data_IF_738557809543
#
_entry.id   IF_738557809543
#
_cell.length_a   1.000
_cell.length_b   1.000
_cell.length_c   1.000
_cell.angle_alpha   90.00
_cell.angle_beta   90.00
_cell.angle_gamma   90.00
#
_symmetry.space_group_name_H-M   'P 1'
#
loop_
_entity.id
_entity.type
_entity.pdbx_description
1 polymer ?
#
# COMPACT_ATOMS: atom_id res chain seq x y z
N UNK A 1 -19.01 8.71 10.88
CA UNK A 1 -18.04 8.24 9.39
C UNK A 1 -19.33 8.88 9.04
N UNK A 2 -18.64 9.67 8.06
CA UNK A 2 -19.17 10.06 6.54
C UNK A 2 -19.58 9.11 5.54
N UNK A 3 -20.53 8.71 4.83
CA UNK A 3 -21.03 7.87 4.10
C UNK A 3 -20.08 7.82 2.50
N UNK A 4 -19.34 7.05 2.46
CA UNK A 4 -18.31 6.97 1.46
C UNK A 4 -19.17 6.07 -0.06
N UNK A 5 -19.18 6.71 -0.71
CA UNK A 5 -19.64 5.61 -1.99
C UNK A 5 -18.40 5.33 -2.80
N UNK A 6 -18.78 3.94 -3.30
CA UNK A 6 -17.10 3.61 -4.49
C UNK A 6 -18.08 3.39 -5.71
N UNK A 7 -17.23 4.60 -6.31
CA UNK A 7 -18.47 5.06 -7.79
C UNK A 7 -17.28 3.78 -9.00
N UNK A 8 -15.63 3.18 -8.45
CA UNK A 8 -15.07 2.48 -9.61
C UNK A 8 -14.25 1.61 -8.61
N UNK A 9 -14.30 0.05 -9.09
CA UNK A 9 -13.56 -0.79 -8.44
C UNK A 9 -12.78 -1.77 -9.06
N UNK A 10 -11.50 -1.92 -9.42
CA UNK A 10 -10.57 -3.10 -10.04
C UNK A 10 -9.59 -3.86 -8.60
N UNK A 11 -10.00 -4.93 -9.02
CA UNK A 11 -9.27 -6.09 -7.79
C UNK A 11 -8.05 -7.01 -8.85
N UNK A 12 -6.91 -6.45 -8.74
CA UNK A 12 -5.58 -6.96 -9.17
C UNK A 12 -5.49 -8.19 -7.82
N UNK A 13 -4.92 -9.52 -8.71
CA UNK A 13 -4.00 -10.58 -7.87
C UNK A 13 -2.86 -10.32 -8.54
N UNK A 14 -1.76 -10.10 -7.51
CA UNK A 14 -0.15 -9.87 -8.50
C UNK A 14 0.49 -10.64 -7.17
N UNK A 15 1.90 -11.28 -8.57
CA UNK A 15 3.12 -11.69 -7.52
C UNK A 15 3.49 -10.64 -5.87
N UNK A 16 3.78 -11.59 -5.00
CA UNK A 16 4.11 -11.24 -3.89
C UNK A 16 5.78 -10.59 -4.84
N UNK A 17 6.22 -8.94 -4.17
CA UNK A 17 7.11 -8.42 -4.29
C UNK A 17 8.40 -8.90 -3.63
N UNK A 18 9.66 -8.51 -3.92
CA UNK A 18 10.62 -9.03 -3.27
C UNK A 18 11.07 -7.79 -2.39
N UNK A 19 10.62 -6.73 -2.81
CA UNK A 19 11.00 -4.96 -2.05
C UNK A 19 9.98 -3.91 -1.92
N UNK A 20 9.64 -3.21 -1.27
CA UNK A 20 8.85 -2.10 -1.37
C UNK A 20 9.92 -1.10 -1.12
N UNK A 21 9.10 0.53 -1.48
CA UNK A 21 10.31 1.29 -0.75
C UNK A 21 9.30 2.47 -1.11
N UNK A 22 8.20 3.11 -0.39
CA UNK A 22 7.73 3.87 -0.65
C UNK A 22 7.72 5.22 0.38
N UNK A 23 7.72 6.34 0.24
CA UNK A 23 7.67 7.77 0.82
C UNK A 23 8.28 9.07 -0.03
N UNK A 24 8.20 10.28 0.88
CA UNK A 24 8.67 11.23 -0.01
C UNK A 24 10.04 11.81 -0.70
N UNK A 25 9.83 11.42 -1.93
CA UNK A 25 11.35 11.77 -2.47
C UNK A 25 12.24 12.08 -1.99
N UNK A 26 12.02 13.76 -1.33
CA UNK A 26 12.73 14.56 -0.90
C UNK A 26 13.48 13.72 0.13
N UNK A 27 12.85 13.03 0.85
CA UNK A 27 13.34 12.35 2.57
C UNK A 27 14.29 11.58 2.05
N UNK A 28 14.21 10.65 0.96
CA UNK A 28 15.50 9.94 0.35
C UNK A 28 16.60 10.67 -0.07
N UNK A 29 16.32 11.93 0.05
CA UNK A 29 17.85 12.77 -0.90
C UNK A 29 18.68 13.58 0.37
N UNK A 30 17.24 14.34 0.81
CA UNK A 30 17.59 14.85 2.23
C UNK A 30 18.16 13.89 3.38
N UNK A 31 18.00 13.02 4.15
CA UNK A 31 18.33 12.31 5.04
C UNK A 31 18.60 11.13 4.81
N UNK A 32 19.38 11.13 3.03
CA UNK A 32 20.11 9.85 2.66
C UNK A 32 21.43 9.30 3.25
N UNK A 33 22.09 10.42 4.72
CA UNK A 33 23.32 9.99 5.45
C UNK A 33 22.46 9.57 6.64
N UNK A 34 21.54 10.21 7.19
CA UNK A 34 20.64 9.82 8.38
C UNK A 34 19.41 9.03 8.63
N UNK A 35 19.87 7.57 8.39
CA UNK A 35 19.24 6.24 8.28
C UNK A 35 17.90 6.08 9.30
N UNK A 36 18.28 6.97 10.64
CA UNK A 36 17.12 6.64 11.71
C UNK A 36 15.76 7.65 10.98
N UNK A 37 16.05 8.71 11.00
CA UNK A 37 15.41 10.06 10.31
C UNK A 37 14.57 9.31 8.58
N UNK A 38 15.54 8.73 7.86
CA UNK A 38 15.02 8.09 6.31
C UNK A 38 14.19 6.91 7.16
N UNK A 39 14.20 5.62 8.04
CA UNK A 39 13.45 4.65 8.06
C UNK A 39 12.24 5.16 9.00
N UNK A 40 12.66 6.29 9.71
CA UNK A 40 11.20 7.38 10.14
C UNK A 40 9.89 7.53 9.10
N UNK A 41 10.44 8.06 8.22
CA UNK A 41 9.71 9.18 7.46
C UNK A 41 9.68 8.41 5.73
N UNK A 42 10.10 7.47 5.88
CA UNK A 42 10.12 5.92 4.59
C UNK A 42 9.73 4.98 5.34
N UNK A 43 9.17 3.66 3.96
CA UNK A 43 9.07 3.01 4.31
C UNK A 43 9.56 2.04 3.27
N UNK A 44 10.80 1.04 3.85
CA UNK A 44 11.84 0.48 2.94
C UNK A 44 11.54 -0.94 4.10
N UNK A 45 11.38 -1.85 2.82
CA UNK A 45 10.94 -2.78 3.54
C UNK A 45 11.20 -4.37 2.35
N UNK A 46 12.57 -5.04 2.22
CA UNK A 46 12.83 -6.57 1.68
C UNK A 46 12.47 -7.41 2.31
N UNK A 47 11.46 -8.93 1.45
CA UNK A 47 10.67 -9.86 1.80
C UNK A 47 11.09 -10.94 1.09
N UNK A 48 12.26 -11.32 0.79
CA UNK A 48 12.59 -12.45 0.15
C UNK A 48 12.13 -13.42 0.57
N UNK A 49 12.01 -14.07 -0.56
CA UNK A 49 11.53 -15.73 0.33
C UNK A 49 9.85 -16.06 0.86
N UNK A 50 9.16 -15.45 0.40
CA UNK A 50 7.82 -14.97 0.36
C UNK A 50 7.02 -15.36 -1.49
N UNK A 51 8.05 -16.04 -2.39
CA UNK A 51 6.85 -15.44 -3.51
C UNK A 51 5.75 -16.62 -3.55
N UNK A 52 5.28 -17.30 -2.63
CA UNK A 52 4.14 -17.73 -2.93
C UNK A 52 3.34 -17.32 -2.10
N UNK A 53 3.01 -15.91 -1.29
CA UNK A 53 1.78 -15.51 -0.66
C UNK A 53 0.91 -14.75 -1.80
N UNK A 54 -0.05 -15.11 -0.98
CA UNK A 54 -1.22 -14.73 -1.54
C UNK A 54 -1.07 -12.86 -1.71
N UNK A 55 -1.56 -12.14 -2.57
CA UNK A 55 -1.32 -11.13 -2.78
C UNK A 55 -2.54 -10.21 -3.68
N UNK A 56 -3.14 -9.34 -3.15
CA UNK A 56 -4.69 -8.33 -3.74
C UNK A 56 -4.41 -6.96 -3.50
N UNK A 57 -4.77 -6.55 -4.46
CA UNK A 57 -4.61 -5.07 -4.42
C UNK A 57 -6.03 -4.68 -5.39
N UNK A 58 -6.67 -3.59 -4.10
CA UNK A 58 -8.18 -3.10 -4.48
C UNK A 58 -7.78 -1.44 -4.70
N UNK A 59 -8.05 -0.95 -6.04
CA UNK A 59 -7.73 0.15 -6.69
C UNK A 59 -9.60 0.84 -6.73
N UNK A 60 -9.96 1.79 -5.82
CA UNK A 60 -11.38 2.31 -5.58
C UNK A 60 -11.44 3.92 -6.13
N UNK A 61 -12.00 4.37 -6.30
CA UNK A 61 -13.12 5.54 -7.14
C UNK A 61 -13.82 6.03 -6.03
N UNK A 62 -13.68 7.07 -5.04
CA UNK A 62 -14.19 6.93 -3.94
C UNK A 62 -14.94 8.54 -4.36
N UNK A 63 -16.50 8.89 -4.11
CA UNK A 63 -16.79 9.95 -3.04
C UNK A 63 -17.14 9.85 -1.84
N UNK A 64 -16.88 10.94 -1.30
CA UNK A 64 -16.78 11.68 -0.21
C UNK A 64 -17.35 12.92 0.05
N UNK A 65 -19.03 13.14 0.51
CA UNK A 65 -19.78 14.37 0.44
C UNK A 65 -19.35 15.29 -0.92
N UNK A 66 -18.50 16.26 -0.94
CA UNK A 66 -18.29 17.11 -2.36
C UNK A 66 -16.89 16.29 -3.21
N UNK A 67 -15.72 15.72 -2.61
CA UNK A 67 -14.95 15.42 -2.73
C UNK A 67 -14.67 13.73 -3.40
N UNK A 68 -14.22 13.79 -4.64
CA UNK A 68 -13.25 12.69 -5.12
C UNK A 68 -11.98 12.59 -5.04
N UNK A 69 -11.90 10.74 -4.80
CA UNK A 69 -10.06 10.17 -4.46
C UNK A 69 -10.52 9.13 -4.81
N UNK A 70 -9.62 8.55 -4.69
CA UNK A 70 -8.72 7.10 -5.56
C UNK A 70 -8.31 6.65 -4.55
N UNK A 71 -8.57 5.89 -3.61
CA UNK A 71 -7.55 5.10 -3.00
C UNK A 71 -7.10 3.54 -3.58
N UNK A 72 -5.81 2.58 -2.96
CA UNK A 72 -5.52 2.15 -3.37
C UNK A 72 -5.30 0.55 -1.62
N UNK A 73 -6.14 -0.12 -1.78
CA UNK A 73 -5.50 -0.75 -0.36
C UNK A 73 -5.32 -2.10 -1.01
N UNK A 74 -4.09 -2.71 -0.26
CA UNK A 74 -3.00 -3.69 -0.94
C UNK A 74 -2.82 -4.68 0.28
N UNK A 75 -3.48 -5.80 -0.01
CA UNK A 75 -2.55 -7.29 1.01
C UNK A 75 -1.86 -8.10 0.83
N UNK A 76 -1.26 -8.48 1.19
CA UNK A 76 0.12 -9.43 0.97
C UNK A 76 0.36 -10.38 2.21
N UNK A 77 -0.20 -11.39 2.26
CA UNK A 77 -0.26 -12.30 2.70
C UNK A 77 0.33 -13.87 2.77
N UNK A 78 0.44 -14.84 4.02
CA UNK A 78 1.18 -15.70 3.98
C UNK A 78 0.35 -17.02 3.23
N UNK A 79 -0.88 -16.72 3.49
CA UNK A 79 -2.00 -17.56 2.72
C UNK A 79 -3.30 -17.29 2.57
N UNK A 80 -4.20 -17.72 1.58
CA UNK A 80 -5.47 -17.56 1.16
C UNK A 80 -6.59 -16.87 2.67
N UNK A 81 -6.39 -17.61 3.17
CA UNK A 81 -7.08 -17.72 4.89
C UNK A 81 -6.79 -16.68 5.83
N UNK A 82 -5.69 -16.09 5.36
CA UNK A 82 -5.10 -14.73 6.49
C UNK A 82 -5.26 -13.71 5.04
N UNK A 83 -5.40 -13.46 4.26
CA UNK A 83 -5.97 -12.89 3.39
C UNK A 83 -6.62 -12.22 3.36
N UNK A 84 -7.84 -13.32 3.09
CA UNK A 84 -9.39 -13.16 3.60
C UNK A 84 -10.15 -12.73 5.09
N UNK A 85 -8.95 -12.83 6.29
CA UNK A 85 -9.06 -12.77 7.52
C UNK A 85 -8.84 -10.51 7.52
N UNK A 86 -7.94 -10.05 7.11
CA UNK A 86 -7.71 -9.16 6.86
C UNK A 86 -8.54 -8.49 6.15
N UNK A 87 -8.89 -8.85 5.06
CA UNK A 87 -10.28 -8.16 4.42
C UNK A 87 -11.67 -7.68 5.26
N UNK A 88 -11.81 -8.36 6.72
CA UNK A 88 -12.97 -8.42 7.43
C UNK A 88 -12.11 -7.55 8.01
N UNK A 89 -11.16 -6.93 8.11
CA UNK A 89 -10.43 -6.38 9.65
C UNK A 89 -10.13 -7.00 10.77
N UNK A 90 -9.56 -8.29 10.39
CA UNK A 90 -9.77 -9.17 11.71
C UNK A 90 -8.05 -9.64 11.46
N UNK A 91 -7.57 -10.40 12.46
CA UNK A 91 -6.06 -11.33 13.09
C UNK A 91 -6.57 -12.46 14.22
N UNK A 92 -5.68 -13.18 13.58
CA UNK A 92 -5.66 -14.52 14.57
C UNK A 92 -5.02 -13.98 15.87
N UNK A 93 -5.85 -14.63 17.58
CA UNK A 93 -5.03 -14.25 18.33
C UNK A 93 -3.95 -15.02 18.83
N UNK A 94 -3.22 -13.57 19.39
CA UNK A 94 -1.46 -13.59 19.76
C UNK A 94 -1.23 -13.27 18.54
N UNK A 95 -1.44 -12.82 17.24
CA UNK A 95 -0.51 -11.99 16.36
C UNK A 95 -0.38 -11.02 16.53
N UNK A 96 0.50 -9.52 16.41
CA UNK A 96 0.40 -8.58 16.17
C UNK A 96 0.94 -7.73 15.43
N UNK A 97 0.54 -6.24 15.47
CA UNK A 97 1.02 -5.26 14.46
C UNK A 97 2.01 -5.03 14.72
N UNK A 98 3.37 -5.37 13.79
CA UNK A 98 4.87 -4.82 14.15
C UNK A 98 5.53 -3.40 14.05
N UNK A 99 4.56 -3.46 13.01
CA UNK A 99 4.75 -2.02 12.28
C UNK A 99 3.21 -1.22 12.24
N UNK A 100 3.36 0.12 12.22
CA UNK A 100 2.26 0.67 11.88
C UNK A 100 2.63 1.62 11.08
N UNK A 101 3.21 2.19 10.35
CA UNK A 101 3.87 3.68 9.12
C UNK A 101 2.94 4.17 8.87
N UNK A 102 3.33 5.87 8.95
CA UNK A 102 2.07 6.61 8.52
C UNK A 102 2.69 7.40 7.00
N UNK A 103 2.42 6.61 6.15
CA UNK A 103 2.70 7.84 4.98
C UNK A 103 2.45 9.32 4.89
N UNK A 104 3.88 10.20 5.39
CA UNK A 104 3.22 11.50 5.52
C UNK A 104 4.44 11.97 4.40
N UNK A 105 4.01 13.26 3.82
CA UNK A 105 4.18 14.19 2.37
C UNK A 105 4.36 15.32 2.51
N UNK A 106 5.68 15.92 2.27
CA UNK A 106 5.91 17.50 2.07
C UNK A 106 5.60 18.00 0.84
N UNK A 107 6.18 17.44 -0.15
CA UNK A 107 6.54 18.06 -1.64
C UNK A 107 5.27 17.91 -2.46
N UNK A 108 3.94 17.17 -1.67
CA UNK A 108 2.94 16.84 -2.65
C UNK A 108 2.81 15.80 -3.33
N UNK A 109 4.03 15.04 -3.11
CA UNK A 109 3.96 13.80 -4.34
C UNK A 109 4.55 12.29 -2.70
N UNK A 110 4.63 11.23 -3.58
CA UNK A 110 5.36 10.08 -3.09
C UNK A 110 5.67 9.13 -4.21
N UNK A 111 7.08 8.74 -3.74
CA UNK A 111 7.74 7.75 -4.87
C UNK A 111 6.89 6.64 -4.25
N UNK A 112 6.68 5.49 -5.34
CA UNK A 112 5.59 4.19 -4.84
C UNK A 112 6.97 3.44 -5.60
N UNK A 113 7.73 2.67 -5.14
CA UNK A 113 8.79 1.68 -5.74
C UNK A 113 8.24 0.59 -5.30
N UNK A 114 8.06 -0.79 -6.63
CA UNK A 114 7.93 -2.10 -5.85
C UNK A 114 9.01 -2.98 -6.86
N UNK A 115 9.48 -3.79 -5.83
CA UNK A 115 11.36 -4.51 -6.32
C UNK A 115 11.80 -3.25 -7.35
N UNK A 116 11.92 -3.04 -8.79
CA UNK A 116 12.66 -1.86 -8.98
C UNK A 116 11.59 -1.22 -10.39
N UNK A 117 10.28 -1.12 -10.17
CA UNK A 117 9.65 -1.03 -10.98
C UNK A 117 8.68 0.73 -9.93
N UNK A 118 9.40 1.72 -10.76
CA UNK A 118 8.79 2.71 -9.77
C UNK A 118 7.78 4.48 -10.43
N UNK A 119 6.71 4.68 -9.72
CA UNK A 119 6.44 5.97 -10.25
C UNK A 119 5.94 7.18 -8.89
N UNK A 120 5.77 8.50 -9.55
CA UNK A 120 5.42 8.70 -8.50
C UNK A 120 4.04 9.24 -8.64
N UNK A 121 3.78 9.25 -7.52
CA UNK A 121 2.18 9.40 -7.22
C UNK A 121 2.13 11.16 -6.73
N UNK A 122 1.48 11.44 -7.28
CA UNK A 122 1.27 13.08 -6.75
C UNK A 122 -0.29 13.14 -6.24
N UNK A 123 -0.40 13.84 -4.93
CA UNK A 123 -1.53 14.23 -4.01
C UNK A 123 -1.99 14.83 -4.15
N UNK A 124 -0.94 15.97 -4.54
CA UNK A 124 -2.26 17.50 -4.67
C UNK A 124 -1.86 18.35 -3.50
N UNK A 125 -1.80 17.86 -2.36
CA UNK A 125 -1.17 18.34 -1.11
C UNK A 125 -0.12 17.67 0.07
N UNK A 126 0.21 18.23 0.99
CA UNK A 126 1.24 17.72 1.84
C UNK A 126 0.23 17.11 2.75
N UNK A 127 1.14 16.29 3.88
CA UNK A 127 0.05 15.60 5.24
C UNK A 127 0.26 14.09 4.87
N UNK A 128 -1.42 13.78 5.35
CA UNK A 128 -1.33 12.41 5.39
C UNK A 128 -1.64 11.85 3.73
N UNK A 129 -1.29 10.67 4.04
CA UNK A 129 -1.88 9.92 2.55
C UNK A 129 -1.99 8.30 2.81
N UNK A 130 -2.14 7.67 3.97
CA UNK A 130 -2.15 6.47 4.59
C UNK A 130 -1.57 5.78 5.04
N UNK A 131 -1.28 4.49 5.72
CA UNK A 131 -0.51 3.80 5.85
C UNK A 131 0.03 2.41 5.90
N UNK A 132 0.83 1.66 6.24
CA UNK A 132 1.63 0.59 6.15
C UNK A 132 1.85 0.18 7.10
N UNK A 133 1.01 -1.27 7.54
CA UNK A 133 0.70 -2.20 8.80
C UNK A 133 1.70 -3.61 8.32
N UNK A 134 2.69 -3.95 8.81
CA UNK A 134 3.32 -5.11 9.24
C UNK A 134 2.62 -6.36 10.12
N UNK A 135 2.36 -7.15 9.76
CA UNK A 135 1.70 -8.09 11.01
C UNK A 135 2.76 -9.63 11.14
N UNK A 136 2.69 -10.12 12.75
CA UNK A 136 3.52 -11.19 12.89
C UNK A 136 2.90 -11.95 13.69
N UNK A 137 3.09 -13.37 13.50
CA UNK A 137 2.80 -14.11 14.42
C UNK A 137 3.00 -14.07 15.90
N UNK A 138 2.59 -14.66 16.98
CA UNK A 138 3.23 -14.89 18.25
C UNK A 138 4.75 -15.34 18.65
N UNK A 139 5.02 -15.90 17.27
CA UNK A 139 6.59 -16.51 16.72
C UNK A 139 7.67 -15.74 16.34
N UNK A 140 7.02 -14.03 16.12
CA UNK A 140 7.72 -13.31 15.39
C UNK A 140 8.06 -13.91 14.03
N UNK A 141 7.22 -14.55 13.36
CA UNK A 141 7.14 -14.70 11.57
C UNK A 141 6.45 -13.35 10.91
N UNK A 142 6.58 -12.53 10.17
CA UNK A 142 5.96 -12.28 9.35
C UNK A 142 4.95 -12.84 8.54
N UNK A 143 3.72 -12.58 8.76
CA UNK A 143 2.45 -13.07 8.23
C UNK A 143 1.62 -12.30 7.08
N UNK A 144 1.60 -10.91 7.17
CA UNK A 144 1.51 -10.11 6.00
C UNK A 144 1.93 -8.42 6.25
N UNK A 145 2.20 -8.05 4.81
CA UNK A 145 2.29 -6.50 4.54
C UNK A 145 0.48 -6.05 4.05
N UNK A 146 0.02 -5.14 4.84
CA UNK A 146 -1.19 -4.37 4.52
C UNK A 146 -0.91 -3.07 4.42
N UNK A 147 -1.32 -2.24 2.67
CA UNK A 147 -1.03 -0.53 2.29
C UNK A 147 -2.36 -0.23 2.58
N UNK A 148 -2.76 0.57 2.33
CA UNK A 148 -3.95 1.56 2.54
C UNK A 148 -3.97 2.90 2.36
N UNK A 149 -3.73 3.28 0.83
CA UNK A 149 -3.28 4.48 0.41
C UNK A 149 -3.64 5.63 -0.50
N UNK A 150 -3.68 6.74 -0.34
CA UNK A 150 -4.09 7.74 -1.43
C UNK A 150 -3.60 8.02 -2.59
N UNK A 151 -4.08 8.00 -3.75
CA UNK A 151 -3.49 7.96 -4.88
C UNK A 151 -4.04 9.17 -5.63
N UNK A 152 -4.69 10.21 -5.02
CA UNK A 152 -5.35 10.91 -5.71
C UNK A 152 -6.64 11.29 -6.08
N UNK A 153 -6.89 11.68 -7.38
CA UNK A 153 -8.13 12.10 -7.82
C UNK A 153 -8.29 11.43 -9.45
N UNK A 154 -7.50 10.88 -9.85
CA UNK A 154 -7.78 10.25 -11.19
C UNK A 154 -7.40 8.84 -11.46
N UNK A 155 -8.06 8.08 -11.35
CA UNK A 155 -8.50 6.55 -10.94
C UNK A 155 -7.87 5.82 -12.36
N UNK A 156 -7.68 6.67 -13.93
CA UNK A 156 -6.82 5.91 -14.97
C UNK A 156 -5.45 6.60 -14.59
N UNK A 157 -5.15 6.93 -14.38
CA UNK A 157 -3.79 7.46 -13.77
C UNK A 157 -3.17 6.25 -12.54
N UNK A 158 -3.88 6.19 -11.28
CA UNK A 158 -3.44 5.64 -10.56
C UNK A 158 -3.89 3.55 -10.99
N UNK A 159 -4.59 3.08 -11.95
CA UNK A 159 -4.76 2.18 -12.38
C UNK A 159 -3.41 1.68 -13.14
N UNK A 160 -2.71 2.85 -14.26
CA UNK A 160 -2.10 2.91 -15.06
C UNK A 160 -0.48 2.72 -13.84
N UNK A 161 -0.41 3.45 -13.08
CA UNK A 161 0.63 3.28 -11.95
C UNK A 161 0.79 1.97 -11.42
N UNK A 162 -0.43 1.36 -10.99
CA UNK A 162 -0.65 0.11 -10.37
C UNK A 162 -0.13 -1.35 -11.11
N UNK A 163 -0.80 -1.05 -12.51
CA UNK A 163 -0.23 -1.89 -13.43
C UNK A 163 1.36 -2.00 -14.15
N UNK A 164 2.15 -1.27 -13.82
CA UNK A 164 3.17 -0.51 -14.29
C UNK A 164 4.28 -1.26 -12.91
N UNK A 165 4.08 -0.76 -11.48
CA UNK A 165 4.61 -1.25 -10.79
C UNK A 165 4.59 -2.26 -10.15
N UNK A 166 3.46 -3.10 -10.30
CA UNK A 166 3.54 -4.45 -9.98
C UNK A 166 3.56 -5.64 -10.96
N UNK A 167 3.91 -6.57 -10.90
CA UNK A 167 3.44 -7.82 -11.97
C UNK A 167 1.91 -8.22 -11.48
N UNK A 168 0.98 -8.04 -12.20
CA UNK A 168 -0.57 -8.47 -12.20
C UNK A 168 -0.54 -10.10 -12.88
N UNK A 169 -1.36 -10.90 -11.99
CA UNK A 169 -1.28 -12.00 -12.82
C UNK A 169 -3.37 -12.37 -12.83
N UNK A 170 -3.77 -11.08 -12.29
CA UNK A 170 -5.40 -11.42 -12.86
C UNK A 170 -6.03 -10.06 -12.62
N UNK A 171 -6.96 -9.68 -13.40
CA UNK A 171 -7.69 -8.17 -12.65
C UNK A 171 -9.07 -8.66 -13.17
N UNK A 172 -9.68 -8.17 -12.32
CA UNK A 172 -11.40 -8.36 -12.24
C UNK A 172 -11.75 -7.12 -11.90
N UNK A 173 -12.93 -6.34 -12.95
CA UNK A 173 -13.57 -4.73 -12.99
C UNK A 173 -14.80 -5.51 -11.81
N UNK A 174 -15.35 -4.79 -11.31
CA UNK A 174 -16.38 -5.06 -10.46
C UNK A 174 -17.25 -3.69 -10.73
N UNK A 175 -18.18 -3.71 -11.20
CA UNK A 175 -19.10 -3.02 -11.83
C UNK A 175 -20.52 -2.26 -10.49
#
# INVERSE_FOLDING_TARGET
>A
MKQEEVLKKVVYGVKMPKRFKIGDEWYFEEYANDKKELDRLTYVRGVRGKSDWQCKIVLEEKQCEDFQYVSVHGIFAEDEAYLKLLEMNKMYKGDKVIKDFILGVDTASYLFEIDNNYSKVRTGADGYFGYIREFSSNKNKLRAIELDLDFGDDFERARSILEGVFEIKEIKEIK
#
